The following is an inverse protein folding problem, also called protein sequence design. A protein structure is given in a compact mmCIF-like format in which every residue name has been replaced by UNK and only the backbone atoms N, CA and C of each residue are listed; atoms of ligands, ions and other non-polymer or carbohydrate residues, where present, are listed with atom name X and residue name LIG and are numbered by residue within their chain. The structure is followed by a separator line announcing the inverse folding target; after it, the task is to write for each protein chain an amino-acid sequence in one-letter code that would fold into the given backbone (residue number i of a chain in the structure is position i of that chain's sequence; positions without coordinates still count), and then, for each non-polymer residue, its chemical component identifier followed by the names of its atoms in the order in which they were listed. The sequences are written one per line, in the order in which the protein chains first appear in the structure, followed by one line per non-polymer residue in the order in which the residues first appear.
data_IF_948825926502
#
_entry.id   IF_948825926502
#
_cell.length_a   1.000
_cell.length_b   1.000
_cell.length_c   1.000
_cell.angle_alpha   90.00
_cell.angle_beta   90.00
_cell.angle_gamma   90.00
#
_symmetry.space_group_name_H-M   'P 1'
#
loop_
_entity.id
_entity.type
_entity.pdbx_description
1 polymer ?
#
# COMPACT_ATOMS: atom_id res chain seq x y z
N UNK A 1 -16.61 -12.42 10.76
CA UNK A 1 -15.57 -12.12 10.28
C UNK A 1 -14.60 -12.81 9.52
N UNK A 2 -14.58 -12.58 8.11
CA UNK A 2 -13.72 -12.95 6.92
C UNK A 2 -12.33 -12.66 7.28
N UNK A 3 -11.44 -13.60 6.74
CA UNK A 3 -9.92 -13.17 6.32
C UNK A 3 -9.12 -14.48 5.30
N UNK A 4 -8.20 -13.74 4.31
CA UNK A 4 -7.57 -14.49 3.18
C UNK A 4 -6.89 -15.21 3.74
N UNK A 5 -6.25 -16.46 3.13
CA UNK A 5 -5.08 -17.60 3.43
C UNK A 5 -4.41 -17.40 1.62
N UNK A 6 -3.45 -16.50 1.70
CA UNK A 6 -2.90 -16.49 0.88
C UNK A 6 -1.77 -17.77 0.35
N UNK A 7 -1.41 -18.36 -0.51
CA UNK A 7 -0.22 -18.94 -0.97
C UNK A 7 1.03 -17.92 -1.33
N UNK A 8 2.28 -17.98 -0.55
CA UNK A 8 3.13 -17.39 -1.17
C UNK A 8 4.24 -18.26 -1.21
N UNK A 9 5.93 -17.73 -1.89
CA UNK A 9 6.31 -18.51 -2.28
C UNK A 9 7.26 -18.26 -0.93
N UNK A 10 8.53 -19.62 -1.34
CA UNK A 10 8.81 -19.59 0.85
C UNK A 10 10.03 -18.78 0.73
N UNK A 11 10.87 -18.34 -0.56
CA UNK A 11 11.72 -17.84 -0.49
C UNK A 11 11.63 -16.53 0.00
N UNK A 12 10.14 -15.37 -0.76
CA UNK A 12 9.79 -14.58 -0.24
C UNK A 12 9.40 -14.62 1.50
N UNK A 13 8.68 -15.64 1.64
CA UNK A 13 8.41 -15.60 3.09
C UNK A 13 9.87 -15.36 3.73
N UNK A 14 10.87 -16.38 3.68
CA UNK A 14 12.32 -16.52 3.94
C UNK A 14 13.13 -15.29 4.23
N UNK A 15 12.71 -14.75 3.30
CA UNK A 15 13.62 -13.31 2.91
C UNK A 15 12.84 -11.70 4.05
N UNK A 16 11.66 -12.19 4.12
CA UNK A 16 10.88 -11.40 4.73
C UNK A 16 11.09 -11.23 5.86
N UNK A 17 10.72 -12.65 6.39
CA UNK A 17 10.78 -13.29 7.95
C UNK A 17 12.04 -12.61 8.67
N UNK A 18 13.06 -12.58 8.22
CA UNK A 18 14.49 -12.01 8.94
C UNK A 18 14.45 -10.89 8.55
N UNK A 19 14.38 -10.08 7.23
CA UNK A 19 14.15 -8.30 7.64
C UNK A 19 12.89 -7.78 7.95
N UNK A 20 12.20 -8.36 8.81
CA UNK A 20 11.02 -8.16 9.14
C UNK A 20 10.00 -6.22 8.59
N UNK A 21 9.67 -5.93 7.50
CA UNK A 21 9.83 -4.98 6.78
C UNK A 21 7.86 -4.46 7.81
N UNK A 22 7.60 -3.14 7.67
CA UNK A 22 6.70 -2.45 8.23
C UNK A 22 5.60 -2.69 7.24
N UNK A 23 5.56 -3.32 6.13
CA UNK A 23 4.65 -3.45 5.32
C UNK A 23 5.50 -4.20 4.07
N UNK A 24 4.88 -5.53 3.25
CA UNK A 24 5.48 -6.30 2.28
C UNK A 24 4.52 -5.97 0.95
N UNK A 25 5.03 -6.15 -0.41
CA UNK A 25 3.65 -6.73 -1.30
C UNK A 25 3.95 -8.35 -1.52
N UNK A 26 2.92 -8.70 -1.16
CA UNK A 26 2.14 -10.09 -1.50
C UNK A 26 2.13 -9.77 -3.06
N UNK A 27 2.99 -10.29 -3.71
CA UNK A 27 2.88 -9.86 -5.06
C UNK A 27 2.44 -11.36 -5.89
N UNK A 28 1.32 -11.35 -7.22
CA UNK A 28 0.97 -12.50 -7.81
C UNK A 28 1.60 -12.18 -9.62
N UNK A 29 1.87 -13.28 -10.12
CA UNK A 29 2.07 -13.00 -11.48
C UNK A 29 1.23 -12.30 -12.37
N UNK A 30 0.20 -12.35 -12.15
CA UNK A 30 -1.11 -12.46 -12.69
C UNK A 30 -1.57 -10.88 -12.00
N UNK A 31 -1.63 -9.74 -13.03
CA UNK A 31 -2.71 -8.55 -12.72
C UNK A 31 -4.11 -8.66 -12.22
N UNK A 32 -4.36 -9.76 -12.41
CA UNK A 32 -5.74 -10.44 -12.00
C UNK A 32 -6.11 -10.34 -10.27
N UNK A 33 -7.16 -9.50 -9.42
CA UNK A 33 -7.19 -9.56 -7.76
C UNK A 33 -7.58 -10.51 -7.84
N UNK A 34 -7.19 -11.28 -6.27
CA UNK A 34 -6.88 -12.15 -5.69
C UNK A 34 -8.73 -12.55 -4.92
N UNK A 35 -9.16 -11.49 -4.83
CA UNK A 35 -10.48 -11.26 -4.51
C UNK A 35 -11.48 -9.90 -4.85
N UNK A 36 -12.16 -9.73 -4.67
CA UNK A 36 -12.79 -8.23 -5.20
C UNK A 36 -13.37 -7.76 -3.84
N UNK A 37 -13.32 -6.33 -3.58
CA UNK A 37 -14.01 -5.38 -2.40
C UNK A 37 -14.03 -6.16 -1.65
N UNK A 38 -12.06 -6.48 -0.75
CA UNK A 38 -11.81 -6.14 0.75
C UNK A 38 -11.69 -4.97 1.13
N UNK A 39 -12.38 -5.02 2.19
CA UNK A 39 -12.05 -3.86 3.28
C UNK A 39 -10.55 -3.35 3.78
N UNK A 40 -10.24 -2.44 3.79
CA UNK A 40 -8.65 -2.39 4.46
C UNK A 40 -8.73 -2.58 5.55
N UNK A 41 -7.72 -3.45 6.18
CA UNK A 41 -7.62 -4.29 7.55
C UNK A 41 -7.85 -5.35 7.56
N UNK A 42 -8.56 -6.12 6.13
CA UNK A 42 -8.72 -7.76 6.33
C UNK A 42 -7.64 -8.26 6.48
N UNK A 43 -7.88 -9.14 7.59
CA UNK A 43 -6.48 -10.18 7.64
C UNK A 43 -6.04 -11.26 6.78
N UNK A 44 -4.33 -10.61 6.60
CA UNK A 44 -4.41 -11.65 5.01
C UNK A 44 -3.18 -12.40 5.90
N UNK A 45 -3.82 -13.57 5.59
CA UNK A 45 -2.74 -15.06 6.46
C UNK A 45 -1.60 -15.32 4.73
N UNK A 46 -0.36 -16.03 5.38
CA UNK A 46 0.51 -16.20 4.69
C UNK A 46 0.59 -18.05 4.75
N UNK A 47 0.28 -18.54 3.53
CA UNK A 47 0.43 -19.64 3.38
C UNK A 47 1.41 -20.52 2.39
N UNK A 48 2.33 -20.87 3.14
CA UNK A 48 3.70 -21.73 2.21
C UNK A 48 3.44 -22.94 1.30
N UNK A 49 3.79 -22.54 0.45
CA UNK A 49 3.89 -24.22 -0.56
C UNK A 49 4.76 -25.24 0.06
N UNK A 50 4.50 -26.58 -0.39
CA UNK A 50 5.28 -27.79 -0.63
C UNK A 50 6.43 -27.40 -0.39
N UNK A 51 7.36 -27.90 0.59
CA UNK A 51 7.03 -29.41 1.19
C UNK A 51 5.83 -28.83 2.71
N UNK A 52 6.10 -27.19 3.17
CA UNK A 52 5.77 -26.41 4.26
C UNK A 52 4.47 -27.03 4.64
N UNK A 53 3.28 -26.10 3.35
CA UNK A 53 2.60 -26.68 3.30
C UNK A 53 1.30 -25.64 4.52
N UNK A 54 2.15 -25.30 5.48
CA UNK A 54 1.51 -24.28 6.76
C UNK A 54 1.17 -22.78 6.57
N UNK A 55 0.35 -21.97 7.42
CA UNK A 55 0.24 -20.68 7.64
C UNK A 55 1.75 -20.40 8.64
N UNK A 56 2.33 -19.57 7.83
CA UNK A 56 3.54 -18.86 8.95
C UNK A 56 3.72 -17.54 8.94
N UNK A 57 2.83 -16.86 8.81
CA UNK A 57 2.84 -15.18 9.04
C UNK A 57 1.15 -14.97 8.70
N UNK A 58 1.34 -13.27 8.59
CA UNK A 58 -0.15 -12.40 7.80
C UNK A 58 0.38 -11.14 8.03
N UNK A 59 -0.87 -10.29 7.85
CA UNK A 59 -0.62 -8.99 7.77
C UNK A 59 -1.98 -8.36 7.46
N UNK A 60 -2.01 -7.44 7.39
CA UNK A 60 -3.70 -6.44 6.91
C UNK A 60 -3.11 -5.81 5.69
N UNK A 61 -4.27 -6.29 5.06
CA UNK A 61 -4.89 -5.69 3.67
C UNK A 61 -4.80 -4.25 3.57
N UNK A 62 -4.21 -3.40 3.10
CA UNK A 62 -4.60 -2.30 2.34
C UNK A 62 -5.18 -1.63 1.03
N UNK A 63 -4.36 -2.07 -0.37
CA UNK A 63 -4.64 -2.21 -1.11
C UNK A 63 -4.22 -2.64 -2.24
N UNK A 64 -5.05 -3.07 -3.27
CA UNK A 64 -4.60 -4.00 -4.49
C UNK A 64 -4.44 -3.07 -5.61
N UNK A 65 -3.09 -3.52 -6.46
CA UNK A 65 -2.57 -2.79 -7.95
C UNK A 65 -2.07 -3.39 -8.69
N UNK A 66 -2.77 -3.51 -9.75
CA UNK A 66 -1.55 -3.97 -10.79
C UNK A 66 -0.71 -3.08 -11.45
N UNK A 67 0.65 -3.39 -11.01
CA UNK A 67 2.15 -2.56 -11.52
C UNK A 67 3.26 -3.04 -12.24
N UNK A 68 3.39 -2.06 -13.36
CA UNK A 68 4.48 -2.96 -14.27
C UNK A 68 5.25 -3.42 -13.01
N UNK A 69 6.21 -4.13 -13.42
CA UNK A 69 7.24 -4.97 -12.50
C UNK A 69 8.21 -4.64 -11.73
N UNK A 70 8.72 -3.15 -12.90
CA UNK A 70 9.89 -2.50 -12.70
C UNK A 70 9.49 -1.45 -11.84
N UNK A 71 8.23 -0.70 -12.04
CA UNK A 71 7.45 0.48 -11.09
C UNK A 71 7.34 -0.46 -9.75
N UNK A 72 7.00 -1.97 -9.78
CA UNK A 72 6.54 -2.55 -8.41
C UNK A 72 8.07 -2.22 -7.53
N UNK A 73 8.80 -2.61 -7.94
CA UNK A 73 10.56 -3.07 -7.56
C UNK A 73 10.70 -1.21 -6.75
N UNK A 74 10.47 -0.28 -7.73
CA UNK A 74 10.45 0.88 -7.39
C UNK A 74 9.79 1.81 -6.37
N UNK A 75 8.61 0.70 -5.77
CA UNK A 75 8.03 1.31 -4.98
C UNK A 75 8.24 0.42 -3.66
N UNK A 76 8.27 -0.79 -3.98
CA UNK A 76 8.74 -1.98 -2.97
C UNK A 76 10.19 -2.30 -2.40
N UNK A 77 10.83 -2.23 -2.86
CA UNK A 77 12.14 -2.58 -3.11
C UNK A 77 12.19 -4.00 -2.37
N UNK A 78 13.39 -3.79 -1.94
CA UNK A 78 13.03 -5.33 -0.72
C UNK A 78 11.58 -5.90 -0.53
N UNK A 79 10.81 -4.81 -0.16
CA UNK A 79 9.70 -5.70 0.31
C UNK A 79 8.94 -6.23 -0.57
N UNK A 80 9.54 -6.68 -1.79
CA UNK A 80 9.18 -7.82 -2.82
C UNK A 80 9.40 -9.07 -2.49
N UNK A 81 10.61 -8.95 -1.28
CA UNK A 81 10.81 -10.46 -0.82
C UNK A 81 12.51 -10.98 -1.80
N UNK A 82 13.33 -10.16 -2.00
CA UNK A 82 14.33 -10.59 -3.01
C UNK A 82 15.24 -9.33 -2.82
N UNK A 83 16.50 -9.41 -3.30
CA UNK A 83 17.39 -8.46 -3.11
C UNK A 83 17.52 -7.26 -4.23
N UNK A 84 17.22 -7.82 -5.44
CA UNK A 84 17.11 -7.12 -6.43
C UNK A 84 16.08 -7.01 -7.18
N UNK A 85 15.78 -6.45 -8.79
CA UNK A 85 14.68 -6.17 -9.56
C UNK A 85 15.15 -7.36 -10.56
N UNK A 86 16.37 -8.03 -10.80
CA UNK A 86 16.62 -9.07 -11.62
C UNK A 86 15.99 -10.44 -10.59
N UNK A 87 16.75 -10.14 -9.48
CA UNK A 87 16.04 -11.43 -8.84
C UNK A 87 14.40 -11.57 -8.46
N UNK A 88 13.76 -10.63 -8.62
CA UNK A 88 12.00 -10.20 -8.83
C UNK A 88 11.52 -10.93 -9.84
N UNK A 89 11.93 -10.39 -11.11
CA UNK A 89 12.29 -10.89 -12.51
C UNK A 89 12.24 -12.19 -12.06
N UNK A 90 13.24 -13.02 -11.72
CA UNK A 90 13.54 -14.26 -11.57
C UNK A 90 12.56 -15.31 -10.94
N UNK A 91 12.23 -15.10 -9.97
CA UNK A 91 11.07 -15.11 -9.10
C UNK A 91 10.04 -15.58 -9.83
N UNK A 92 9.19 -14.38 -10.42
CA UNK A 92 8.13 -14.09 -11.26
C UNK A 92 8.19 -15.31 -12.56
N UNK A 93 9.21 -15.24 -13.33
CA UNK A 93 9.20 -15.70 -14.86
C UNK A 93 8.83 -17.20 -14.62
N UNK A 94 8.79 -17.94 -13.87
CA UNK A 94 8.82 -19.85 -13.93
C UNK A 94 7.10 -19.34 -13.85
N UNK A 95 6.58 -18.74 -13.17
CA UNK A 95 5.28 -18.64 -13.15
C UNK A 95 4.06 -17.15 -13.85
N UNK A 96 4.59 -16.86 -14.52
CA UNK A 96 4.39 -15.57 -15.42
C UNK A 96 3.82 -16.70 -16.63
N UNK A 97 2.83 -16.01 -17.29
CA UNK A 97 1.95 -16.24 -18.50
C UNK A 97 2.83 -15.76 -20.25
N UNK A 98 3.23 -14.85 -19.45
CA UNK A 98 4.28 -14.11 -20.33
C UNK A 98 5.27 -13.79 -20.32
N UNK A 99 6.40 -13.77 -21.44
CA UNK A 99 7.99 -13.48 -21.04
C UNK A 99 8.27 -12.05 -21.30
N UNK A 100 7.49 -11.03 -21.30
CA UNK A 100 8.01 -9.71 -21.66
C UNK A 100 8.45 -9.52 -20.22
N UNK A 101 9.62 -8.52 -19.98
CA UNK A 101 10.31 -8.12 -19.05
C UNK A 101 9.61 -7.21 -17.66
N UNK A 102 8.68 -6.72 -18.21
CA UNK A 102 8.07 -5.68 -17.60
C UNK A 102 6.61 -6.17 -17.63
N UNK A 103 5.93 -6.87 -17.66
CA UNK A 103 4.32 -7.05 -17.53
C UNK A 103 3.91 -6.85 -15.91
N UNK A 104 2.82 -6.66 -16.42
CA UNK A 104 2.07 -6.05 -15.13
C UNK A 104 1.79 -7.47 -14.18
N UNK A 105 2.13 -6.92 -12.98
CA UNK A 105 2.08 -7.88 -11.91
C UNK A 105 1.09 -7.22 -10.43
N UNK A 106 0.28 -8.24 -10.08
CA UNK A 106 -0.82 -7.89 -9.05
C UNK A 106 0.22 -7.80 -7.87
N UNK A 107 -0.23 -6.93 -7.08
CA UNK A 107 0.46 -6.25 -5.81
C UNK A 107 -0.57 -6.18 -4.77
N UNK A 108 -0.41 -7.29 -3.76
CA UNK A 108 -1.44 -6.67 -2.79
C UNK A 108 -0.40 -6.44 -1.10
N UNK A 109 -0.98 -5.08 -1.49
CA UNK A 109 0.05 -4.64 -0.34
C UNK A 109 -0.63 -4.78 1.15
N UNK A 110 -0.02 -5.21 1.93
CA UNK A 110 -0.34 -5.27 3.29
C UNK A 110 0.53 -4.94 4.22
N UNK A 111 -0.01 -4.40 4.92
CA UNK A 111 0.59 -3.45 6.41
C UNK A 111 1.28 -4.35 7.68
N UNK A 112 1.73 -3.88 8.59
CA UNK A 112 1.76 -4.45 10.37
C UNK A 112 1.96 -6.07 9.86
N UNK A 113 3.02 -6.68 8.81
CA UNK A 113 2.78 -7.89 8.61
C UNK A 113 3.69 -8.58 10.20
N UNK A 114 3.35 -9.65 10.51
CA UNK A 114 3.73 -10.50 11.21
C UNK A 114 4.67 -12.19 10.88
N UNK A 115 5.31 -12.67 11.34
CA UNK A 115 6.06 -13.72 10.53
C UNK A 115 6.21 -14.75 12.48
N UNK A 116 5.72 -16.45 11.70
CA UNK A 116 5.87 -17.11 13.07
C UNK A 116 6.62 -18.06 12.92
N UNK A 117 7.65 -18.14 13.88
CA UNK A 117 9.05 -18.95 13.89
C UNK A 117 8.32 -20.25 13.57
N UNK A 118 9.23 -21.23 13.03
CA UNK A 118 8.95 -22.62 12.10
C UNK A 118 8.00 -23.42 12.68
N UNK A 119 8.38 -23.58 14.22
CA UNK A 119 8.23 -24.37 15.43
C UNK A 119 6.52 -23.65 16.13
N UNK A 120 6.47 -22.70 15.56
CA UNK A 120 4.78 -22.46 15.59
C UNK A 120 4.01 -22.05 15.09
N UNK A 121 4.24 -22.61 13.62
CA UNK A 121 3.62 -22.50 12.44
C UNK A 121 2.60 -23.17 12.34
N UNK A 122 0.84 -22.32 11.66
CA UNK A 122 -0.31 -23.04 12.07
C UNK A 122 -0.22 -24.70 10.97
N UNK A 123 -0.32 -25.86 11.09
CA UNK A 123 -0.51 -27.01 10.65
C UNK A 123 -2.08 -27.30 10.37
N UNK A 124 -2.17 -27.71 9.16
CA UNK A 124 -3.46 -28.82 8.88
C UNK A 124 -4.98 -28.04 8.95
N UNK A 125 -4.56 -26.89 8.14
CA UNK A 125 -5.80 -25.83 7.50
C UNK A 125 -6.86 -26.99 6.70
N UNK A 126 -8.01 -27.05 7.80
CA UNK A 126 -9.59 -27.44 7.04
C UNK A 126 -10.08 -26.81 5.67
N UNK A 127 -10.42 -27.79 5.23
CA UNK A 127 -11.03 -27.56 3.88
C UNK A 127 -10.66 -26.64 2.82
N UNK A 128 -9.16 -26.68 3.18
CA UNK A 128 -8.27 -26.51 2.04
C UNK A 128 -7.54 -27.62 1.43
N UNK A 129 -8.27 -27.58 0.14
CA UNK A 129 -7.89 -28.75 -1.43
C UNK A 129 -6.40 -28.04 -2.02
N UNK A 130 -6.06 -29.79 -2.44
CA UNK A 130 -4.75 -29.41 -2.97
C UNK A 130 -4.65 -28.39 -4.34
N UNK A 131 -5.74 -28.53 -5.02
CA UNK A 131 -5.88 -27.61 -6.08
C UNK A 131 -5.91 -26.13 -6.21
N UNK A 132 -6.06 -25.29 -4.71
CA UNK A 132 -5.99 -24.07 -4.20
C UNK A 132 -4.49 -23.49 -4.63
N UNK A 133 -3.99 -23.18 -5.37
CA UNK A 133 -2.66 -22.37 -6.14
C UNK A 133 -3.09 -21.06 -5.83
N UNK A 134 -3.64 -20.22 -5.67
CA UNK A 134 -3.85 -18.61 -4.92
C UNK A 134 -3.92 -18.21 -3.53
N UNK A 135 -5.52 -18.75 -2.93
CA UNK A 135 -5.93 -18.61 -2.00
C UNK A 135 -7.47 -19.02 -2.05
N UNK A 136 -7.71 -18.84 -0.29
CA UNK A 136 -9.06 -18.82 -0.11
C UNK A 136 -9.57 -17.73 0.76
N UNK A 137 -11.16 -18.00 0.95
CA UNK A 137 -11.36 -16.48 1.78
C UNK A 137 -12.30 -17.93 2.67
N UNK A 138 -12.02 -17.75 4.19
CA UNK A 138 -12.63 -18.32 5.37
C UNK A 138 -13.42 -17.23 6.06
N UNK A 139 -14.56 -17.69 6.97
CA UNK A 139 -15.26 -16.59 7.87
C UNK A 139 -15.20 -17.27 9.00
N UNK A 140 -14.69 -16.54 10.56
CA UNK A 140 -15.16 -16.87 11.67
C UNK A 140 -16.07 -17.39 12.20
N UNK A 141 -16.97 -17.56 11.50
CA UNK A 141 -18.54 -17.57 11.49
C UNK A 141 -18.51 -19.13 11.33
N UNK A 142 -17.80 -19.77 10.32
CA UNK A 142 -17.68 -21.21 9.89
C UNK A 142 -16.62 -21.99 10.97
N UNK A 143 -16.81 -22.94 10.90
CA UNK A 143 -16.07 -24.08 12.33
C UNK A 143 -14.15 -23.85 11.83
N UNK A 144 -14.29 -24.11 10.49
CA UNK A 144 -12.86 -24.10 9.83
C UNK A 144 -12.49 -22.59 10.33
N UNK A 145 -12.80 -21.92 9.67
CA UNK A 145 -12.84 -20.12 9.56
C UNK A 145 -11.75 -19.98 11.11
N UNK A 146 -13.10 -20.18 12.53
CA UNK A 146 -13.27 -20.17 13.58
C UNK A 146 -11.59 -21.35 14.24
N UNK A 147 -11.64 -22.21 13.90
CA UNK A 147 -10.58 -22.81 14.23
C UNK A 147 -8.83 -22.01 13.67
N UNK A 148 -8.62 -21.95 12.74
CA UNK A 148 -7.80 -21.25 11.79
C UNK A 148 -7.69 -20.20 12.56
N UNK A 149 -8.59 -19.39 12.81
CA UNK A 149 -7.91 -17.77 13.52
C UNK A 149 -8.08 -18.17 15.26
N UNK A 150 -8.64 -18.86 15.46
CA UNK A 150 -8.00 -18.99 16.96
C UNK A 150 -6.44 -18.94 17.09
N UNK A 151 -6.56 -20.37 16.58
CA UNK A 151 -4.88 -20.09 16.62
C UNK A 151 -4.00 -19.07 15.85
N UNK A 152 -4.21 -18.34 14.76
CA UNK A 152 -3.90 -17.33 14.59
C UNK A 152 -3.82 -15.97 15.50
N UNK A 153 -4.72 -15.91 16.48
CA UNK A 153 -4.86 -15.01 17.39
C UNK A 153 -4.11 -14.86 18.24
N UNK A 154 -3.37 -16.06 19.31
CA UNK A 154 -2.66 -16.70 19.47
C UNK A 154 -0.98 -16.40 19.13
N UNK A 155 -0.99 -16.60 18.17
CA UNK A 155 0.42 -15.35 17.54
C UNK A 155 0.32 -13.84 17.18
N UNK A 156 -0.92 -13.40 16.94
CA UNK A 156 -1.13 -11.66 16.95
C UNK A 156 -1.01 -11.28 18.20
N UNK A 157 -1.39 -11.57 19.66
CA UNK A 157 -1.54 -11.40 20.79
C UNK A 157 -0.22 -11.20 21.85
N UNK A 158 0.81 -12.11 20.92
CA UNK A 158 2.14 -12.26 21.47
C UNK A 158 3.20 -10.44 20.59
N UNK A 159 2.50 -10.04 19.54
CA UNK A 159 3.26 -9.30 18.69
C UNK A 159 2.33 -7.84 19.45
N UNK A 160 3.50 -6.90 20.13
CA UNK A 160 3.25 -6.09 20.58
C UNK A 160 2.81 -4.92 19.44
N UNK A 161 1.79 -4.77 18.99
CA UNK A 161 1.55 -3.56 18.38
C UNK A 161 1.55 -2.50 19.05
N UNK A 162 2.03 -1.64 18.92
CA UNK A 162 3.27 -0.67 19.58
C UNK A 162 1.61 0.30 19.91
N UNK A 163 0.81 0.75 21.12
CA UNK A 163 0.43 1.18 21.58
C UNK A 163 0.11 2.97 21.58
N UNK A 164 1.26 3.26 20.78
CA UNK A 164 1.15 4.42 21.13
C UNK A 164 0.66 5.03 20.03
N UNK A 165 -0.45 5.48 19.97
CA UNK A 165 -1.29 6.53 19.33
C UNK A 165 -2.31 6.36 18.78
N UNK A 166 -3.62 5.16 18.43
CA UNK A 166 -4.78 5.04 17.72
C UNK A 166 -5.44 4.03 18.61
N UNK A 167 -5.84 3.64 19.20
CA UNK A 167 -7.16 2.40 19.88
C UNK A 167 -6.80 1.37 19.76
N UNK A 168 -5.99 0.80 20.89
CA UNK A 168 -6.35 -0.76 21.21
C UNK A 168 -7.30 -1.48 20.31
N UNK A 169 -6.81 -2.43 20.15
CA UNK A 169 -7.13 -3.85 19.45
C UNK A 169 -7.46 -4.41 20.85
N UNK A 170 -8.51 -3.65 21.63
CA UNK A 170 -9.40 -5.08 22.84
C UNK A 170 -9.42 -6.22 21.64
N UNK A 171 -8.96 -7.29 21.71
CA UNK A 171 -9.38 -8.69 21.78
C UNK A 171 -9.50 -9.01 23.44
N UNK A 172 -10.58 -8.60 23.76
CA UNK A 172 -11.46 -9.36 24.54
C UNK A 172 -12.96 -9.68 23.62
N UNK A 173 -12.64 -11.09 23.85
CA UNK A 173 -14.10 -12.33 23.95
C UNK A 173 -14.45 -11.96 25.07
N UNK A 174 -15.53 -11.46 24.62
CA UNK A 174 -16.84 -10.93 25.56
C UNK A 174 -17.84 -12.25 25.35
N UNK A 175 -17.83 -13.35 25.85
CA UNK A 175 -18.46 -14.67 26.03
C UNK A 175 -20.33 -13.57 26.58
N UNK A 176 -20.69 -13.42 25.37
CA UNK A 176 -22.07 -12.84 25.21
C UNK A 176 -22.67 -11.59 25.14
N UNK A 177 -22.21 -11.40 23.72
CA UNK A 177 -23.47 -10.90 22.63
C UNK A 177 -23.64 -11.59 21.77
N UNK A 178 -24.75 -11.74 21.55
CA UNK A 178 -25.72 -12.10 20.12
C UNK A 178 -25.32 -11.17 19.35
N UNK A 179 -24.90 -11.10 17.50
CA UNK A 179 -25.04 -9.94 16.47
C UNK A 179 -23.12 -9.51 16.98
N UNK A 180 -22.30 -9.85 16.26
CA UNK A 180 -21.10 -9.85 16.13
C UNK A 180 -20.51 -7.91 15.60
N UNK A 181 -20.25 -7.51 16.61
CA UNK A 181 -19.53 -6.30 16.42
C UNK A 181 -18.09 -6.53 15.50
N UNK A 182 -18.13 -5.93 14.47
CA UNK A 182 -17.06 -5.59 13.20
C UNK A 182 -16.05 -5.09 13.65
N UNK A 183 -14.98 -5.50 14.17
CA UNK A 183 -13.83 -5.24 14.39
C UNK A 183 -12.84 -4.04 13.21
N UNK A 184 -13.20 -3.22 13.19
CA UNK A 184 -12.37 -2.50 12.14
C UNK A 184 -10.82 -2.46 12.22
N UNK A 185 -9.53 -2.83 11.67
CA UNK A 185 -8.59 -3.31 11.81
C UNK A 185 -8.22 -1.69 11.23
N UNK A 186 -7.35 -0.66 11.50
CA UNK A 186 -6.95 0.48 10.54
C UNK A 186 -5.18 0.36 10.59
N UNK A 187 -4.44 -0.35 9.57
CA UNK A 187 -3.41 -0.77 9.54
C UNK A 187 -2.69 0.68 9.35
N UNK A 188 -1.33 0.52 9.88
CA UNK A 188 -0.84 1.95 10.09
C UNK A 188 0.26 1.84 8.47
N UNK A 189 -0.24 2.56 7.39
CA UNK A 189 -0.01 3.07 6.15
C UNK A 189 1.81 3.11 6.21
N UNK A 190 2.64 2.65 5.80
CA UNK A 190 4.03 3.33 5.49
C UNK A 190 3.99 3.82 4.00
N UNK A 191 5.08 4.01 3.44
CA UNK A 191 5.23 4.94 2.62
C UNK A 191 5.45 4.56 1.05
N UNK A 192 5.20 2.50 0.96
CA UNK A 192 4.98 2.19 -0.19
C UNK A 192 3.06 2.19 -0.25
N UNK A 193 2.94 1.54 0.99
CA UNK A 193 1.12 1.90 0.40
C UNK A 193 0.73 3.33 0.06
N UNK A 194 1.16 4.64 0.84
CA UNK A 194 0.85 6.00 0.17
C UNK A 194 1.21 6.04 -0.51
N UNK A 195 2.39 5.31 -1.63
CA UNK A 195 2.48 5.45 -2.72
C UNK A 195 1.10 5.27 -3.74
N UNK A 196 0.99 3.90 -3.21
CA UNK A 196 0.05 3.34 -4.57
C UNK A 196 -1.15 3.80 -4.15
N UNK A 197 -1.70 4.02 -2.83
CA UNK A 197 -2.54 4.86 -2.97
C UNK A 197 -3.14 5.95 -3.53
N UNK A 198 -1.98 6.96 -3.17
CA UNK A 198 -2.43 7.95 -3.96
C UNK A 198 -2.00 7.91 -5.65
N UNK A 199 -1.44 7.04 -6.06
CA UNK A 199 -0.96 6.60 -7.38
C UNK A 199 -2.71 6.30 -7.98
N UNK A 200 -3.07 5.56 -7.31
CA UNK A 200 -4.56 5.01 -7.59
C UNK A 200 -5.98 5.92 -7.65
N UNK A 201 -5.84 6.51 -6.01
CA UNK A 201 -6.65 7.75 -6.18
C UNK A 201 -6.60 9.15 -7.12
N UNK A 202 -5.70 8.90 -8.01
CA UNK A 202 -5.23 10.36 -9.28
C UNK A 202 -5.52 9.25 -10.54
N UNK A 203 -6.08 8.02 -10.28
CA UNK A 203 -6.20 7.73 -11.94
C UNK A 203 -4.56 6.74 -12.55
N UNK A 204 -4.35 7.29 -11.99
CA UNK A 204 -2.39 6.90 -12.10
C UNK A 204 -1.99 8.47 -13.26
N UNK A 205 -2.29 9.47 -12.91
CA UNK A 205 -2.57 10.51 -13.72
C UNK A 205 -1.84 12.06 -12.59
N UNK A 206 -0.91 12.45 -13.33
CA UNK A 206 0.13 13.96 -12.46
C UNK A 206 -1.53 14.80 -12.36
N UNK A 207 -1.60 15.33 -10.72
CA UNK A 207 -2.75 16.16 -10.68
C UNK A 207 -2.33 17.56 -11.73
N UNK A 208 -1.55 17.88 -11.86
CA UNK A 208 -0.89 19.14 -12.44
C UNK A 208 -1.21 18.76 -14.02
N UNK A 209 -0.30 18.06 -14.61
CA UNK A 209 -0.43 18.24 -15.86
C UNK A 209 -0.98 16.99 -16.69
N UNK A 210 -1.94 16.38 -16.05
CA UNK A 210 -2.33 14.93 -16.43
C UNK A 210 -1.55 14.10 -17.10
N UNK A 211 -0.43 14.08 -17.17
CA UNK A 211 0.66 12.59 -17.97
C UNK A 211 0.10 11.48 -16.95
N UNK A 212 0.64 10.73 -17.86
CA UNK A 212 0.09 9.05 -17.56
C UNK A 212 1.45 8.19 -17.45
N UNK A 213 2.71 8.56 -17.67
CA UNK A 213 3.53 7.84 -17.87
C UNK A 213 3.84 7.62 -16.50
N UNK A 214 3.94 6.25 -15.39
CA UNK A 214 3.73 5.83 -14.76
C UNK A 214 5.44 6.04 -14.12
N UNK A 215 6.31 6.09 -14.91
CA UNK A 215 7.92 5.76 -14.36
C UNK A 215 8.42 7.59 -13.93
N UNK A 216 7.75 8.20 -14.42
CA UNK A 216 7.57 9.79 -14.11
C UNK A 216 6.79 10.05 -12.86
N UNK A 217 6.13 9.13 -12.38
CA UNK A 217 4.94 9.96 -11.10
C UNK A 217 5.33 9.72 -9.92
N UNK A 218 5.00 10.30 -9.38
CA UNK A 218 5.82 10.45 -7.67
C UNK A 218 4.72 10.92 -6.97
N UNK A 219 4.20 10.47 -5.68
CA UNK A 219 3.69 10.55 -4.35
C UNK A 219 3.99 11.89 -3.59
N UNK A 220 3.79 13.31 -3.33
CA UNK A 220 4.56 13.92 -2.86
C UNK A 220 3.35 14.22 -1.74
N UNK A 221 3.90 14.06 -0.58
CA UNK A 221 3.29 14.80 0.54
C UNK A 221 2.99 16.04 0.62
N UNK A 222 1.70 16.89 0.71
CA UNK A 222 1.47 18.02 0.88
C UNK A 222 1.91 19.01 2.49
N UNK A 223 1.77 18.11 3.24
CA UNK A 223 2.49 18.44 4.71
C UNK A 223 3.55 17.14 5.28
N UNK A 224 5.00 17.61 5.07
CA UNK A 224 6.03 16.74 5.45
C UNK A 224 5.60 16.20 6.46
N UNK A 225 6.12 14.74 5.87
CA UNK A 225 5.78 13.65 7.03
C UNK A 225 6.26 13.60 8.26
N UNK A 226 7.85 14.47 7.94
CA UNK A 226 8.30 14.79 9.62
C UNK A 226 7.39 15.90 10.74
N UNK A 227 6.18 16.33 9.82
CA UNK A 227 5.86 17.50 10.25
C UNK A 227 4.42 16.58 11.31
N UNK A 228 3.99 15.96 10.02
CA UNK A 228 2.56 15.13 10.00
C UNK A 228 2.92 13.77 11.02
N UNK A 229 3.43 12.96 10.69
CA UNK A 229 4.01 11.30 11.19
C UNK A 229 2.94 10.75 10.68
N UNK A 230 1.56 10.74 9.93
CA UNK A 230 1.15 9.62 9.17
C UNK A 230 0.97 9.74 7.47
N UNK A 231 0.76 8.81 7.10
CA UNK A 231 0.56 8.56 5.33
C UNK A 231 -0.86 8.55 5.12
N UNK A 232 -1.37 9.79 4.91
CA UNK A 232 -3.04 9.55 4.11
C UNK A 232 -3.28 10.22 2.87
N UNK A 233 -3.93 9.88 1.92
CA UNK A 233 -4.11 9.86 0.81
C UNK A 233 -4.32 11.47 0.73
N UNK A 234 -5.14 11.81 1.74
CA UNK A 234 -5.51 13.46 1.69
C UNK A 234 -4.51 14.08 1.87
N UNK A 235 -3.24 14.02 2.41
CA UNK A 235 -1.92 14.43 2.45
C UNK A 235 -1.15 14.53 1.00
N UNK A 236 -1.61 13.50 0.06
CA UNK A 236 -0.34 13.59 -1.01
C UNK A 236 -1.35 14.16 -2.82
N UNK A 237 -0.37 14.28 -2.99
CA UNK A 237 -0.49 14.64 -4.44
C UNK A 237 0.37 13.72 -5.91
N UNK A 238 -0.31 12.89 -6.36
CA UNK A 238 0.24 12.26 -7.67
C UNK A 238 1.24 13.72 -8.38
N UNK A 239 2.50 14.19 -8.41
CA UNK A 239 2.74 14.78 -9.50
C UNK A 239 4.26 14.13 -10.68
N UNK A 240 4.25 14.56 -11.30
CA UNK A 240 5.42 14.59 -12.27
C UNK A 240 6.29 14.86 -11.49
N UNK A 241 7.79 13.91 -11.59
CA UNK A 241 9.02 14.19 -10.69
C UNK A 241 9.68 15.45 -10.40
N UNK A 242 9.39 16.42 -12.16
CA UNK A 242 9.65 17.74 -11.57
C UNK A 242 9.02 18.76 -11.00
N UNK A 243 7.74 18.30 -10.78
CA UNK A 243 6.74 19.46 -10.26
C UNK A 243 6.77 18.83 -8.70
N UNK A 244 6.68 17.85 -8.70
CA UNK A 244 7.37 17.06 -7.29
C UNK A 244 8.71 17.71 -6.40
N UNK A 245 9.68 17.80 -7.12
CA UNK A 245 10.44 18.78 -6.20
C UNK A 245 10.49 20.36 -6.36
N UNK A 246 9.73 20.86 -7.67
CA UNK A 246 9.41 22.30 -7.50
C UNK A 246 8.30 22.60 -6.14
N UNK A 247 7.63 21.68 -6.47
CA UNK A 247 6.39 21.96 -5.03
C UNK A 247 7.20 21.68 -3.52
N UNK A 248 8.01 20.72 -3.26
CA UNK A 248 8.97 20.53 -1.87
C UNK A 248 9.69 21.19 -2.10
N UNK A 249 10.07 22.57 -3.00
CA UNK A 249 11.04 23.71 -2.57
C UNK A 249 10.44 24.65 -3.07
N UNK A 250 8.53 24.74 -2.91
CA UNK A 250 7.91 26.43 -2.60
C UNK A 250 8.38 26.96 -3.92
N UNK A 251 8.58 26.52 -5.10
CA UNK A 251 8.29 27.30 -6.54
C UNK A 251 7.05 26.77 -6.88
N UNK A 252 6.44 25.64 -6.89
CA UNK A 252 5.14 25.16 -7.51
C UNK A 252 4.34 25.17 -6.30
N UNK A 253 3.04 25.45 -5.76
CA UNK A 253 2.20 25.19 -4.72
C UNK A 253 0.85 24.41 -5.29
N UNK A 254 -0.13 24.48 -4.66
CA UNK A 254 -1.84 24.06 -4.96
C UNK A 254 -2.53 25.33 -3.74
N UNK A 255 -3.29 25.79 -4.43
CA UNK A 255 -4.34 26.62 -3.24
C UNK A 255 -5.64 25.51 -3.10
N UNK A 256 -6.23 25.93 -1.70
CA UNK A 256 -7.26 25.21 -1.14
C UNK A 256 -8.72 24.87 -1.83
N UNK A 257 -8.43 25.79 -3.14
CA UNK A 257 -9.19 26.06 -4.45
C UNK A 257 -8.81 24.93 -5.40
N UNK A 258 -7.80 24.45 -4.89
CA UNK A 258 -7.39 23.43 -6.18
C UNK A 258 -6.74 23.91 -7.36
N UNK A 259 -6.29 25.15 -7.08
CA UNK A 259 -5.26 26.13 -8.42
C UNK A 259 -4.35 25.73 -8.38
N UNK A 260 -2.83 25.77 -9.22
CA UNK A 260 -1.28 25.39 -9.41
C UNK A 260 -1.37 26.97 -9.30
N UNK A 261 -0.24 27.42 -8.38
CA UNK A 261 0.41 28.43 -8.16
C UNK A 261 1.62 28.41 -8.52
N UNK A 262 2.51 29.20 -9.23
CA UNK A 262 4.00 28.65 -9.62
C UNK A 262 4.82 30.21 -9.33
N UNK A 263 5.99 30.45 -8.82
CA UNK A 263 6.32 31.38 -8.09
C UNK A 263 7.60 31.93 -9.02
N UNK A 264 7.33 33.50 -9.05
CA UNK A 264 7.96 34.19 -9.58
C UNK A 264 9.40 34.07 -10.11
N UNK A 265 9.70 33.41 -8.58
CA UNK A 265 11.27 33.47 -8.36
C UNK A 265 12.08 32.42 -9.66
N UNK A 266 11.28 31.17 -9.94
CA UNK A 266 11.59 30.96 -11.11
C UNK A 266 12.40 31.41 -12.92
N UNK A 267 11.31 32.36 -12.67
CA UNK A 267 11.85 33.53 -13.99
C UNK A 267 13.22 34.57 -13.90
N UNK A 268 12.81 35.03 -12.53
CA UNK A 268 14.08 36.27 -11.62
C UNK A 268 15.19 35.51 -11.57
N UNK A 269 15.05 34.02 -11.14
CA UNK A 269 16.65 33.56 -10.67
C UNK A 269 17.41 32.92 -11.96
N UNK A 270 16.07 31.90 -12.87
CA UNK A 270 16.82 31.46 -13.72
C UNK A 270 16.71 31.58 -15.37
N UNK A 271 15.82 32.47 -15.28
CA UNK A 271 15.08 33.03 -16.72
C UNK A 271 14.50 31.91 -17.26
N UNK A 272 13.78 30.95 -16.57
CA UNK A 272 13.23 30.20 -17.44
C UNK A 272 11.43 29.65 -17.31
N UNK A 273 10.95 28.53 -17.60
CA UNK A 273 9.93 28.55 -16.64
C UNK A 273 8.10 28.56 -17.45
N UNK A 274 9.13 29.18 -18.90
CA UNK A 274 8.01 29.27 -19.60
C UNK A 274 6.93 28.00 -19.87
N UNK A 275 7.41 26.88 -19.48
CA UNK A 275 6.03 25.58 -19.63
C UNK A 275 5.41 25.46 -18.11
N UNK A 276 6.19 26.04 -17.47
CA UNK A 276 5.11 25.99 -15.72
C UNK A 276 4.49 27.24 -15.68
N UNK A 277 4.54 28.51 -16.02
CA UNK A 277 3.67 29.85 -15.80
C UNK A 277 2.49 29.47 -16.66
N UNK A 278 2.25 28.65 -17.97
CA UNK A 278 1.06 28.06 -18.72
C UNK A 278 0.43 27.54 -17.67
N UNK A 279 0.91 26.88 -16.89
CA UNK A 279 -0.22 26.76 -15.43
C UNK A 279 -0.03 27.41 -13.80
N UNK A 280 -0.20 28.45 -14.40
CA UNK A 280 -0.07 29.20 -12.83
C UNK A 280 -1.77 29.68 -13.60
N UNK A 281 -2.42 29.74 -11.94
CA UNK A 281 -3.50 29.87 -11.61
C UNK A 281 -4.23 28.56 -12.40
N UNK A 282 -4.11 28.16 -13.00
CA UNK A 282 -5.37 26.91 -13.19
C UNK A 282 -5.73 25.40 -12.18
N UNK A 283 -7.02 25.58 -12.82
CA UNK A 283 -7.24 24.10 -11.73
C UNK A 283 -6.49 23.03 -11.87
N UNK A 284 -6.26 22.19 -10.64
CA UNK A 284 -5.55 21.07 -11.14
C UNK A 284 -6.17 19.97 -12.52
N UNK A 285 -5.62 20.02 -12.88
CA UNK A 285 -6.40 18.68 -14.72
C UNK A 285 -7.23 17.38 -13.65
N UNK A 286 -6.19 16.72 -12.82
CA UNK A 286 -6.97 15.91 -11.95
C UNK A 286 -7.04 15.96 -10.62
N UNK A 287 -8.01 15.25 -9.87
CA UNK A 287 -8.56 15.44 -8.79
C UNK A 287 -9.10 13.81 -8.56
N UNK A 288 -8.70 13.34 -7.16
CA UNK A 288 -9.52 12.13 -6.72
C UNK A 288 -10.98 12.03 -7.08
N UNK A 289 -11.62 11.04 -7.80
CA UNK A 289 -13.15 11.00 -7.74
C UNK A 289 -13.86 11.03 -6.96
N UNK A 290 -13.00 9.98 -5.67
CA UNK A 290 -13.95 10.11 -4.47
C UNK A 290 -13.78 11.34 -3.56
N UNK A 291 -14.66 11.67 -3.08
CA UNK A 291 -14.62 13.00 -1.89
C UNK A 291 -13.91 12.62 -0.74
N UNK A 292 -13.30 11.29 -0.25
CA UNK A 292 -11.82 10.97 0.53
C UNK A 292 -10.99 11.42 0.57
N UNK A 293 -10.67 10.88 -0.49
CA UNK A 293 -9.46 11.15 -0.96
C UNK A 293 -8.73 12.43 -1.71
N UNK A 294 -9.76 13.35 -1.52
CA UNK A 294 -8.85 14.73 -2.36
C UNK A 294 -8.29 14.95 -1.02
N UNK A 295 -7.27 16.00 -1.75
CA UNK A 295 -5.94 16.95 -1.14
C UNK A 295 -7.34 17.59 -0.27
N UNK A 296 -6.11 17.19 1.13
CA UNK A 296 -7.09 18.06 2.49
C UNK A 296 -7.06 19.75 2.18
N UNK A 297 -8.34 20.89 1.74
CA UNK A 297 -7.81 22.02 1.96
C UNK A 297 -6.87 22.56 2.97
N UNK A 298 -7.23 22.24 4.38
CA UNK A 298 -5.98 22.80 5.20
C UNK A 298 -4.74 22.34 5.53
N UNK A 299 -4.50 20.97 4.96
CA UNK A 299 -3.07 20.98 4.42
C UNK A 299 -2.71 21.65 3.02
N UNK A 300 -3.62 21.89 2.06
CA UNK A 300 -2.97 22.88 1.11
C UNK A 300 -2.43 23.88 1.62
N UNK A 301 -3.38 25.02 2.26
CA UNK A 301 -3.76 26.01 2.81
C UNK A 301 -1.97 26.32 3.80
N UNK A 302 -2.26 25.19 4.32
CA UNK A 302 -0.62 25.04 5.15
C UNK A 302 0.77 25.07 4.19
N UNK A 303 0.68 24.20 3.45
CA UNK A 303 1.89 24.03 2.15
C UNK A 303 1.86 25.88 1.37
N UNK A 304 0.27 26.10 1.09
CA UNK A 304 0.53 27.19 0.81
C UNK A 304 1.19 28.80 1.62
N UNK A 305 1.16 28.51 2.71
CA UNK A 305 1.42 29.53 3.34
C UNK A 305 2.98 29.26 4.15
N UNK A 306 3.38 28.31 4.15
CA UNK A 306 4.61 27.83 4.93
C UNK A 306 5.53 27.12 3.89
N UNK A 307 5.57 27.36 2.82
CA UNK A 307 6.24 26.39 1.77
C UNK A 307 6.53 27.61 0.49
N UNK A 308 5.35 27.97 0.19
CA UNK A 308 5.39 28.41 -1.26
C UNK A 308 6.36 29.96 -1.10
N UNK A 309 7.11 30.46 -2.17
CA UNK A 309 7.66 31.45 -2.56
C UNK A 309 7.28 32.42 -3.04
N UNK A 310 6.71 32.98 -2.59
CA UNK A 310 5.79 33.83 -3.60
C UNK A 310 6.59 35.43 -4.47
#
# INVERSE_FOLDING_TARGET
MKFWVGVTDNKWYQFLSQARPDEVNFWQPSGMPPFKGAPIGLPFLFKLKRPHNHIAGGGFFVTYSSLPLSLAWDVFGQKNGCLSLDELRALIAPLASSRRRDDPIGCTVLANPFFIEPGGWITDLPDWSSNIVRGKMYDTTENAGATIWRKVQQHISLYPFESSKINTVTLVAEQGAKYGSTVEIRPRLGQSSFRVLVTDAYQRRCAITGERTLMVLEAAHIVPYSEEGTHDVRNGLLLRADFHRLFDAGLVSVTPDLRVRVSPRIREEWFNGKVYYRLDNSPLTIVPTHPSMRPDPDRLDWHYRNRFQS
#
